data_IF_335109087081
#
_entry.id   IF_335109087081
#
_cell.length_a   1.000
_cell.length_b   1.000
_cell.length_c   1.000
_cell.angle_alpha   90.00
_cell.angle_beta   90.00
_cell.angle_gamma   90.00
#
_symmetry.space_group_name_H-M   'P 1'
#
loop_
_entity.id
_entity.type
_entity.pdbx_description
1 polymer ?
#
# COMPACT_ATOMS: atom_id res chain seq x y z
N UNK A 1 10.34 23.14 -6.50
CA UNK A 1 10.07 23.12 -5.16
C UNK A 1 9.11 21.75 -5.51
N UNK A 2 8.90 21.06 -5.36
CA UNK A 2 7.78 20.21 -5.00
C UNK A 2 6.72 20.38 -3.86
N UNK A 3 5.08 20.73 -4.21
CA UNK A 3 4.78 20.86 -2.89
C UNK A 3 4.10 18.84 -2.80
N UNK A 4 4.55 18.88 -1.83
CA UNK A 4 3.95 17.38 -1.41
C UNK A 4 2.67 18.13 -0.25
N UNK A 5 1.55 17.97 -1.49
CA UNK A 5 0.03 17.89 -0.73
C UNK A 5 -0.05 17.16 0.27
N UNK A 6 -0.59 17.18 1.61
CA UNK A 6 -1.01 16.33 2.49
C UNK A 6 -2.60 15.80 2.36
N UNK A 7 -2.54 14.77 1.39
CA UNK A 7 -3.84 14.56 1.19
C UNK A 7 -4.64 13.42 2.21
N UNK A 8 -3.59 13.31 3.02
CA UNK A 8 -4.08 12.47 4.46
C UNK A 8 -5.12 12.74 5.14
N UNK A 9 -5.83 14.06 5.21
CA UNK A 9 -6.68 14.23 5.52
C UNK A 9 -6.47 14.17 7.38
N UNK A 10 -5.05 14.21 7.89
CA UNK A 10 -4.92 13.40 9.54
C UNK A 10 -4.54 12.37 9.74
N UNK A 11 -5.09 11.50 8.79
CA UNK A 11 -5.17 9.89 8.71
C UNK A 11 -3.50 9.32 8.84
N UNK A 12 -3.57 8.41 9.44
CA UNK A 12 -2.55 7.15 9.81
C UNK A 12 -1.86 6.97 8.37
N UNK A 13 -0.95 7.14 7.99
CA UNK A 13 -0.53 6.24 6.61
C UNK A 13 -0.63 4.62 7.05
N UNK A 14 -0.45 4.24 7.93
CA UNK A 14 -0.81 2.74 8.56
C UNK A 14 -1.96 2.97 9.61
N UNK A 15 -3.12 2.48 9.09
CA UNK A 15 -3.98 2.17 10.37
C UNK A 15 -3.88 1.19 11.43
N UNK A 16 -4.32 1.43 12.45
CA UNK A 16 -3.82 0.31 13.56
C UNK A 16 -4.85 -0.82 13.45
N UNK A 17 -5.92 -0.73 12.54
CA UNK A 17 -6.88 -2.01 11.98
C UNK A 17 -6.47 -2.28 11.02
N UNK A 18 -5.41 -2.74 10.38
CA UNK A 18 -4.61 -3.14 9.19
C UNK A 18 -5.77 -4.19 8.44
N UNK A 19 -6.09 -5.58 8.90
CA UNK A 19 -7.37 -6.56 8.56
C UNK A 19 -8.33 -5.42 8.13
N UNK A 20 -8.88 -4.64 8.88
CA UNK A 20 -9.98 -4.01 8.33
C UNK A 20 -10.00 -3.52 7.29
N UNK A 21 -8.80 -3.06 6.40
CA UNK A 21 -8.94 -2.61 5.40
C UNK A 21 -8.27 -3.24 4.10
N UNK A 22 -7.58 -4.50 4.11
CA UNK A 22 -7.08 -5.15 3.69
C UNK A 22 -8.49 -6.70 3.36
N UNK A 23 -8.63 -7.14 2.19
CA UNK A 23 -9.45 -8.16 1.99
C UNK A 23 -8.43 -9.38 1.84
N UNK A 24 -9.14 -10.59 1.90
CA UNK A 24 -8.27 -11.87 2.26
C UNK A 24 -7.29 -12.24 1.07
N UNK A 25 -7.50 -11.55 -0.42
CA UNK A 25 -6.30 -12.01 -0.86
C UNK A 25 -5.34 -10.92 -0.77
N UNK A 26 -5.12 -9.82 -0.48
CA UNK A 26 -4.46 -8.59 0.28
C UNK A 26 -3.81 -9.33 1.11
N UNK A 27 -3.98 -9.70 2.23
CA UNK A 27 -3.90 -10.15 3.52
C UNK A 27 -2.96 -11.55 3.28
N UNK A 28 -3.59 -12.50 2.89
CA UNK A 28 -2.63 -13.59 2.13
C UNK A 28 -1.13 -13.28 1.65
N UNK A 29 -1.19 -12.13 0.76
CA UNK A 29 0.17 -11.62 -0.05
C UNK A 29 0.68 -10.87 0.87
N UNK A 30 0.25 -9.74 1.94
CA UNK A 30 0.81 -9.40 2.33
C UNK A 30 1.48 -10.14 3.84
N UNK A 31 0.89 -11.11 4.46
CA UNK A 31 1.89 -11.79 5.14
C UNK A 31 3.36 -12.49 4.33
N UNK A 32 2.62 -13.12 3.65
CA UNK A 32 3.65 -13.57 2.65
C UNK A 32 4.96 -13.33 2.65
N UNK A 33 4.75 -11.70 2.04
CA UNK A 33 5.58 -10.61 1.77
C UNK A 33 6.51 -10.54 2.97
N UNK A 34 5.71 -10.19 4.06
CA UNK A 34 6.17 -9.78 5.41
C UNK A 34 7.48 -11.03 5.82
N UNK A 35 7.23 -11.79 5.70
CA UNK A 35 8.44 -13.44 5.49
C UNK A 35 10.34 -12.77 4.94
N UNK A 36 9.97 -12.33 3.59
CA UNK A 36 11.17 -11.55 2.86
C UNK A 36 11.09 -10.53 3.52
N UNK A 37 10.60 -9.69 4.34
CA UNK A 37 11.20 -8.61 5.17
C UNK A 37 10.79 -7.05 4.35
N UNK A 38 9.57 -7.41 3.65
CA UNK A 38 8.31 -6.04 3.51
C UNK A 38 7.76 -5.69 4.39
N UNK A 39 7.20 -4.11 3.96
CA UNK A 39 6.60 -3.75 5.44
C UNK A 39 5.51 -2.99 4.68
N UNK A 40 4.44 -2.23 5.66
CA UNK A 40 3.37 -1.76 4.97
C UNK A 40 4.12 -0.35 4.78
N UNK A 41 3.96 0.61 3.79
CA UNK A 41 4.38 1.65 3.56
C UNK A 41 3.33 2.81 3.41
N UNK A 42 2.37 2.63 2.84
CA UNK A 42 0.42 3.20 3.56
C UNK A 42 -0.20 2.46 2.94
N UNK A 43 -1.34 2.72 3.37
CA UNK A 43 -2.45 2.07 2.49
C UNK A 43 -3.31 3.00 1.49
N UNK A 44 -3.52 3.14 0.48
CA UNK A 44 -4.73 4.28 -0.07
C UNK A 44 -5.83 3.39 0.13
N UNK A 45 -6.86 4.64 0.21
CA UNK A 45 -8.21 4.06 1.08
C UNK A 45 -9.34 5.60 0.19
N UNK A 46 -8.86 4.95 -1.19
CA UNK A 46 -10.31 6.17 -2.18
C UNK A 46 -11.92 5.77 -1.33
N UNK A 47 -12.26 7.06 -1.97
CA UNK A 47 -13.89 7.21 -1.24
C UNK A 47 -14.57 5.93 -2.15
N UNK A 48 -13.89 5.92 -3.28
CA UNK A 48 -15.37 5.32 -4.30
C UNK A 48 -14.60 3.77 -4.78
N UNK A 49 -13.52 3.38 -4.74
CA UNK A 49 -12.69 2.14 -5.06
C UNK A 49 -12.12 1.91 -3.91
N UNK A 50 -11.99 0.62 -4.35
CA UNK A 50 -11.38 -0.72 -3.46
C UNK A 50 -9.17 -0.35 -3.17
N UNK A 51 -9.71 -0.85 -1.89
CA UNK A 51 -8.07 -0.36 -1.56
C UNK A 51 -7.16 -0.76 -1.95
N UNK A 52 -5.79 -0.40 -2.00
CA UNK A 52 -4.17 -0.51 -2.52
C UNK A 52 -3.88 -0.28 -1.51
N UNK A 53 -2.65 -1.64 -0.98
CA UNK A 53 -1.53 -1.42 -0.04
C UNK A 53 -0.24 -1.43 -1.05
N UNK A 54 0.31 -0.78 -0.20
CA UNK A 54 2.01 -0.32 -0.75
C UNK A 54 2.46 -0.87 0.19
N UNK A 55 3.90 -1.34 0.23
CA UNK A 55 4.37 -2.36 0.75
C UNK A 55 6.25 -1.48 0.49
N UNK A 56 6.50 -1.79 1.09
CA UNK A 56 8.11 -0.96 0.86
C UNK A 56 9.00 -2.17 1.33
N UNK A 57 10.10 -2.63 0.65
CA UNK A 57 10.99 -3.53 0.54
C UNK A 57 12.16 -3.29 2.29
N UNK A 58 12.76 -4.13 2.94
CA UNK A 58 13.66 -4.32 3.87
C UNK A 58 14.82 -2.72 4.08
N UNK A 59 15.24 -2.78 2.63
CA UNK A 59 16.35 -1.87 2.40
C UNK A 59 16.07 -0.66 1.99
N UNK A 60 14.10 -0.22 1.72
CA UNK A 60 13.88 1.34 1.36
C UNK A 60 14.23 1.41 -0.16
N UNK A 61 14.47 0.46 -0.67
CA UNK A 61 14.80 1.22 -2.17
C UNK A 61 13.72 0.68 -3.10
N UNK A 62 12.51 -0.34 -2.71
CA UNK A 62 12.10 -0.48 -3.34
C UNK A 62 10.37 -0.66 -3.24
N UNK A 63 9.38 0.08 -3.75
CA UNK A 63 8.13 0.31 -3.24
C UNK A 63 7.27 -0.74 -4.51
N UNK A 64 6.84 -1.61 -3.87
CA UNK A 64 5.88 -2.63 -4.58
C UNK A 64 3.99 -2.29 -4.16
N UNK A 65 3.28 -3.03 -4.58
CA UNK A 65 1.36 -2.95 -4.52
C UNK A 65 0.75 -4.05 -4.93
N UNK A 66 0.24 -4.27 -3.63
CA UNK A 66 -0.35 -5.46 -3.26
C UNK A 66 -2.11 -5.17 -4.39
N UNK A 67 -2.09 -5.55 -5.19
CA UNK A 67 -3.49 -5.44 -6.15
C UNK A 67 -4.94 -6.02 -5.50
N UNK A 68 -6.34 -5.99 -5.49
CA UNK A 68 -7.39 -6.63 -5.05
C UNK A 68 -7.50 -7.65 -5.00
N UNK A 69 -6.58 -8.53 -6.17
CA UNK A 69 -6.53 -9.61 -6.53
C UNK A 69 -5.28 -10.55 -5.84
N UNK A 70 -5.15 -9.60 -4.67
CA UNK A 70 -3.62 -10.27 -4.19
C UNK A 70 -2.47 -10.24 -5.38
N UNK A 71 -2.32 -9.78 -6.46
CA UNK A 71 -0.93 -10.11 -6.90
C UNK A 71 -0.29 -8.74 -6.69
N UNK A 72 0.96 -9.33 -6.07
CA UNK A 72 2.25 -7.99 -6.01
C UNK A 72 2.65 -7.47 -7.28
N UNK A 73 3.13 -6.16 -7.41
CA UNK A 73 3.62 -5.71 -8.35
C UNK A 73 4.48 -4.61 -8.10
N UNK A 74 5.33 -4.53 -8.67
CA UNK A 74 6.68 -3.41 -8.81
C UNK A 74 6.13 -2.39 -9.86
N UNK A 75 5.16 -2.74 -10.44
CA UNK A 75 4.98 -1.42 -11.77
C UNK A 75 3.64 -0.53 -10.85
N UNK A 76 4.52 0.77 -10.10
CA UNK A 76 4.02 1.67 -9.79
C UNK A 76 2.79 2.53 -11.07
N UNK A 77 3.33 2.13 -12.37
CA UNK A 77 2.15 3.28 -13.46
C UNK A 77 0.58 3.03 -13.20
N UNK A 78 0.67 1.43 -12.51
CA UNK A 78 -0.81 1.24 -12.23
C UNK A 78 -1.32 1.64 -11.23
N UNK A 79 -0.57 2.14 -9.92
CA UNK A 79 -1.54 3.17 -9.20
C UNK A 79 -1.17 4.28 -9.40
N UNK A 80 -2.27 5.14 -10.21
CA UNK A 80 -2.21 6.44 -10.25
C UNK A 80 -1.70 7.55 -9.08
N UNK A 81 -0.40 7.36 -8.39
CA UNK A 81 0.65 7.70 -7.58
C UNK A 81 0.29 9.09 -8.32
N UNK A 82 -0.54 10.50 -7.92
CA UNK A 82 -0.69 11.65 -8.96
C UNK A 82 0.40 11.89 -8.12
N UNK A 83 1.07 12.76 -8.42
CA UNK A 83 2.21 13.73 -8.50
C UNK A 83 1.60 14.99 -7.75
#
# INVERSE_FOLDING_TARGET
MMRIFERRKRKLAIPSSLMVHLNTDQLKTYLYMQEFGWQIYFIRRPLLRKNTVAMINNAGTHIGVIKLNGRFTLNLKTINLRD
#
